data_IF_186513440518
#
_entry.id   IF_186513440518
#
_cell.length_a   1.000
_cell.length_b   1.000
_cell.length_c   1.000
_cell.angle_alpha   90.00
_cell.angle_beta   90.00
_cell.angle_gamma   90.00
#
_symmetry.space_group_name_H-M   'P 1'
#
loop_
_entity.id
_entity.type
_entity.pdbx_description
1 polymer ?
#
# COMPACT_ATOMS: atom_id res chain seq x y z
N UNK A 1 -2.23 2.40 -15.14
CA UNK A 1 -1.88 3.58 -13.85
C UNK A 1 -2.93 2.84 -12.84
N UNK A 2 -2.91 2.41 -11.53
CA UNK A 2 -3.39 2.08 -10.50
C UNK A 2 -3.33 3.21 -9.34
N UNK A 3 -4.03 3.22 -8.41
CA UNK A 3 -4.38 4.41 -7.09
C UNK A 3 -3.96 3.64 -5.83
N UNK A 4 -3.27 3.54 -5.08
CA UNK A 4 -3.34 3.05 -3.56
C UNK A 4 -3.46 3.63 -3.07
N UNK A 5 -4.20 4.25 -1.74
CA UNK A 5 -4.86 4.15 -0.76
C UNK A 5 -4.38 3.42 0.48
N UNK A 6 -3.41 3.97 1.65
CA UNK A 6 -3.19 3.26 2.83
C UNK A 6 -3.68 3.80 3.98
N UNK A 7 -4.30 3.39 4.57
CA UNK A 7 -4.53 3.43 6.06
C UNK A 7 -3.91 2.71 6.96
N UNK A 8 -3.28 3.61 7.94
CA UNK A 8 -1.97 3.08 8.36
C UNK A 8 -2.26 3.31 10.53
N UNK A 9 -2.51 1.91 11.08
CA UNK A 9 -2.71 1.52 12.40
C UNK A 9 -1.06 1.47 12.64
N UNK A 10 -0.78 0.80 14.14
CA UNK A 10 0.06 0.28 14.87
C UNK A 10 0.61 -0.75 14.11
N UNK A 11 -0.96 -1.56 14.39
CA UNK A 11 -1.23 -3.00 14.75
C UNK A 11 -0.76 -3.59 12.96
N UNK A 12 -1.97 -2.78 12.37
CA UNK A 12 -2.49 -3.00 10.82
C UNK A 12 -2.28 -1.71 10.06
N UNK A 13 -2.60 -2.60 8.52
CA UNK A 13 -2.31 -1.55 7.62
C UNK A 13 -3.93 -1.68 6.86
N UNK A 14 -4.94 -0.69 6.06
CA UNK A 14 -5.64 -1.60 5.42
C UNK A 14 -5.53 -0.26 4.24
N UNK A 15 -5.26 -1.29 3.31
CA UNK A 15 -4.81 -1.21 2.10
C UNK A 15 -6.17 -0.90 0.42
N UNK A 16 -6.09 -0.04 -0.35
CA UNK A 16 -6.96 0.08 -1.40
C UNK A 16 -6.30 0.33 -2.52
N UNK A 17 -6.60 -0.72 -3.42
CA UNK A 17 -6.22 -0.62 -4.67
C UNK A 17 -7.20 -0.12 -5.97
N UNK A 18 -7.19 1.08 -6.59
CA UNK A 18 -8.05 0.88 -7.74
C UNK A 18 -7.40 1.26 -8.98
N UNK A 19 -8.09 1.20 -10.07
CA UNK A 19 -7.68 1.08 -11.24
C UNK A 19 -8.19 2.84 -11.52
N UNK A 20 -7.93 3.27 -13.02
CA UNK A 20 -8.10 4.87 -13.43
C UNK A 20 -9.15 5.19 -13.30
N UNK A 21 -10.59 4.05 -13.34
CA UNK A 21 -11.72 4.30 -13.29
C UNK A 21 -12.79 4.44 -12.41
N UNK A 22 -11.93 3.93 -11.22
CA UNK A 22 -12.12 4.18 -10.07
C UNK A 22 -12.70 2.66 -9.25
N UNK A 23 -12.27 2.02 -10.26
CA UNK A 23 -12.61 0.50 -9.26
C UNK A 23 -12.31 -0.13 -8.83
N UNK A 24 -12.41 -0.96 -7.79
CA UNK A 24 -11.47 -1.68 -6.63
C UNK A 24 -11.19 -2.75 -6.95
N UNK A 25 -9.65 -3.21 -7.48
CA UNK A 25 -9.00 -4.42 -7.70
C UNK A 25 -8.33 -4.64 -6.65
N UNK A 26 -7.96 -4.04 -5.23
CA UNK A 26 -7.79 -5.06 -4.09
C UNK A 26 -8.21 -4.29 -3.06
N UNK A 27 -8.70 -4.73 -2.30
CA UNK A 27 -8.48 -4.48 -1.18
C UNK A 27 -8.71 -5.10 0.42
N UNK A 28 -7.86 -5.16 1.35
CA UNK A 28 -7.71 -5.56 2.70
C UNK A 28 -6.80 -4.87 3.43
N UNK A 29 -7.29 -5.71 4.84
CA UNK A 29 -6.69 -5.09 6.02
C UNK A 29 -5.42 -6.40 6.34
N UNK A 30 -4.06 -5.91 6.90
CA UNK A 30 -2.74 -6.52 6.41
C UNK A 30 -2.42 -6.24 8.04
N UNK A 31 -1.18 -7.32 8.56
CA UNK A 31 -0.45 -6.80 9.38
C UNK A 31 0.57 -5.69 9.09
N UNK A 32 1.05 -4.96 10.04
CA UNK A 32 1.88 -3.99 9.79
C UNK A 32 3.17 -5.09 10.03
N UNK A 33 3.78 -5.29 8.57
CA UNK A 33 4.67 -6.30 8.64
C UNK A 33 5.43 -5.85 7.06
N UNK A 34 6.34 -5.78 6.88
CA UNK A 34 7.19 -5.31 5.28
C UNK A 34 6.84 -6.83 4.43
N UNK A 35 6.79 -7.81 4.90
CA UNK A 35 6.26 -8.94 4.05
C UNK A 35 4.92 -9.20 3.84
N UNK A 36 4.48 -8.60 4.63
CA UNK A 36 2.33 -8.23 4.13
C UNK A 36 2.26 -7.10 3.11
N UNK A 37 2.58 -5.68 3.62
CA UNK A 37 3.07 -4.89 2.32
C UNK A 37 3.28 -5.37 0.76
N UNK A 38 4.54 -6.00 0.88
CA UNK A 38 5.01 -6.99 0.14
C UNK A 38 3.80 -8.03 -1.07
N UNK A 39 3.15 -8.84 -0.05
CA UNK A 39 1.99 -9.69 -0.63
C UNK A 39 0.96 -8.88 -0.81
N UNK A 40 1.01 -7.87 -0.21
CA UNK A 40 -0.39 -6.73 -0.73
C UNK A 40 -0.05 -6.20 -1.83
N UNK A 41 1.13 -5.84 -2.34
CA UNK A 41 1.64 -4.99 -3.81
C UNK A 41 1.81 -6.35 -4.67
N UNK A 42 1.96 -7.41 -4.27
CA UNK A 42 2.39 -7.91 -5.40
C UNK A 42 1.49 -8.52 -6.43
N UNK A 43 2.21 -8.55 -7.95
CA UNK A 43 1.92 -8.51 -8.68
C UNK A 43 0.86 -7.46 -9.74
N UNK A 44 1.30 -6.01 -9.06
CA UNK A 44 1.15 -4.63 -9.43
C UNK A 44 2.70 -3.98 -10.05
N UNK A 45 2.48 -3.28 -10.95
CA UNK A 45 3.62 -2.83 -11.73
C UNK A 45 4.04 -1.82 -11.15
N UNK A 46 5.53 -1.37 -10.72
CA UNK A 46 5.66 -0.07 -10.28
C UNK A 46 5.65 1.07 -11.10
N UNK A 47 5.82 1.30 -12.04
CA UNK A 47 5.61 1.81 -13.29
C UNK A 47 4.37 2.49 -13.09
N UNK A 48 3.32 1.47 -12.77
CA UNK A 48 1.73 1.68 -12.88
C UNK A 48 0.86 1.97 -11.60
N UNK A 49 1.90 2.25 -10.22
CA UNK A 49 1.27 2.08 -8.92
C UNK A 49 1.64 3.96 -8.62
N UNK A 50 0.46 4.15 -8.17
CA UNK A 50 0.71 5.67 -7.55
C UNK A 50 -0.08 5.96 -5.51
N UNK A 51 0.96 5.89 -5.07
CA UNK A 51 0.59 5.45 -3.47
C UNK A 51 0.25 6.66 -2.69
N UNK A 52 -0.71 6.52 -1.93
CA UNK A 52 -1.26 7.66 -1.00
C UNK A 52 -1.32 7.35 0.35
N UNK A 53 -0.28 7.69 1.43
CA UNK A 53 -0.42 6.83 2.64
C UNK A 53 -1.14 8.35 3.81
N UNK A 54 -1.67 7.59 4.44
CA UNK A 54 -2.81 8.43 5.73
C UNK A 54 -1.34 9.08 6.32
N UNK A 55 -1.62 10.34 6.53
CA UNK A 55 -0.04 11.27 7.11
C UNK A 55 -0.63 10.68 9.08
N UNK A 56 0.13 9.59 9.70
CA UNK A 56 0.35 9.36 10.90
C UNK A 56 1.39 9.84 11.70
N UNK A 57 1.42 8.78 12.95
CA UNK A 57 2.57 9.04 14.28
C UNK A 57 3.64 8.23 13.04
N UNK A 58 3.40 7.29 12.13
CA UNK A 58 4.46 6.03 12.09
C UNK A 58 4.15 6.03 10.63
N UNK A 59 3.50 6.91 9.78
CA UNK A 59 3.78 6.65 7.84
C UNK A 59 5.05 6.26 7.32
N UNK A 60 6.47 6.91 8.39
CA UNK A 60 7.67 6.97 7.57
C UNK A 60 8.03 5.76 7.52
N UNK A 61 7.46 4.74 8.50
CA UNK A 61 7.93 3.40 8.35
C UNK A 61 7.40 2.82 7.58
N UNK A 62 5.99 3.09 7.10
CA UNK A 62 4.99 2.16 5.53
C UNK A 62 5.65 2.76 4.51
N UNK A 63 6.58 4.25 3.93
CA UNK A 63 7.06 4.94 2.77
C UNK A 63 8.63 3.70 3.35
N UNK A 64 9.40 3.50 4.03
CA UNK A 64 10.76 3.13 3.57
C UNK A 64 9.88 1.40 3.57
N UNK A 65 9.28 0.57 3.96
CA UNK A 65 8.64 -0.69 3.75
C UNK A 65 8.42 -0.56 2.44
N UNK A 66 7.64 0.05 1.97
CA UNK A 66 7.76 0.00 0.08
C UNK A 66 8.39 0.16 -0.83
N UNK A 67 9.48 1.50 -0.40
CA UNK A 67 10.54 1.69 -1.46
C UNK A 67 11.28 0.23 -1.16
N UNK A 68 11.87 -0.31 -0.35
CA UNK A 68 12.02 -1.55 -0.11
C UNK A 68 11.82 -2.99 -0.82
N UNK A 69 10.42 -3.06 -1.12
CA UNK A 69 9.50 -3.69 -1.64
C UNK A 69 9.43 -3.73 -3.41
N UNK A 70 9.89 -2.72 -3.46
CA UNK A 70 9.37 -1.93 -5.18
C UNK A 70 10.89 -2.16 -5.69
N UNK A 71 12.38 -2.16 -4.75
CA UNK A 71 13.45 -2.86 -5.48
C UNK A 71 13.32 -4.43 -5.71
#
# INVERSE_FOLDING_TARGET
MKYCGMDVHKESITGCIMDREGSVVRQYTFPYKRESIKAFLFGISNAELEIAIEVCGIWRGVIQSIERVRL
#
